data_IF_651834459457
#
_entry.id   IF_651834459457
#
_cell.length_a   1.000
_cell.length_b   1.000
_cell.length_c   1.000
_cell.angle_alpha   90.00
_cell.angle_beta   90.00
_cell.angle_gamma   90.00
#
_symmetry.space_group_name_H-M   'P 1'
#
loop_
_entity.id
_entity.type
_entity.pdbx_description
1 polymer ?
#
# COMPACT_ATOMS: atom_id res chain seq x y z
N UNK A 1 11.33 26.66 14.14
CA UNK A 1 9.97 26.23 13.93
C UNK A 1 10.00 25.16 12.92
N UNK A 2 8.97 24.50 13.28
CA UNK A 2 8.57 23.37 12.13
C UNK A 2 7.39 24.10 11.39
N UNK A 3 7.06 24.12 10.17
CA UNK A 3 5.74 24.57 9.72
C UNK A 3 4.69 22.94 8.66
N UNK A 4 3.62 22.68 9.22
CA UNK A 4 3.41 21.63 7.87
C UNK A 4 2.89 22.27 6.27
N UNK A 5 2.75 21.37 6.04
CA UNK A 5 2.88 21.04 4.79
C UNK A 5 1.77 22.14 3.95
N UNK A 6 0.63 22.01 4.22
CA UNK A 6 -0.36 23.00 4.54
C UNK A 6 0.10 24.55 4.32
N UNK A 7 0.52 24.50 5.49
CA UNK A 7 0.81 25.87 5.62
C UNK A 7 2.30 26.27 4.96
N UNK A 8 3.29 25.71 4.49
CA UNK A 8 3.83 25.77 3.29
C UNK A 8 3.86 26.10 2.28
N UNK A 9 2.62 25.46 1.51
CA UNK A 9 1.82 25.72 0.49
C UNK A 9 1.14 26.73 0.12
N UNK A 10 0.29 27.08 1.14
CA UNK A 10 -0.25 28.46 1.21
C UNK A 10 0.94 29.54 1.11
N UNK A 11 1.68 29.40 2.10
CA UNK A 11 2.77 31.16 2.08
C UNK A 11 3.53 30.78 0.68
N UNK A 12 3.70 29.71 -0.13
CA UNK A 12 4.53 29.70 -1.59
C UNK A 12 3.27 30.06 -2.73
N UNK A 13 2.26 29.89 -2.33
CA UNK A 13 0.91 30.41 -2.91
C UNK A 13 1.12 31.83 -3.33
N UNK A 14 1.01 32.30 -2.05
CA UNK A 14 1.00 33.83 -2.44
C UNK A 14 2.01 34.48 -2.98
N UNK A 15 3.35 33.91 -3.00
CA UNK A 15 4.67 34.41 -3.64
C UNK A 15 4.16 34.10 -5.24
N UNK A 16 3.55 32.84 -5.61
CA UNK A 16 3.75 32.73 -6.66
C UNK A 16 2.56 33.14 -7.71
N UNK A 17 2.59 33.29 -9.23
CA UNK A 17 1.28 33.57 -9.60
C UNK A 17 0.13 33.05 -9.23
N UNK A 18 -1.25 33.47 -9.28
CA UNK A 18 -1.53 34.18 -9.81
C UNK A 18 -1.32 36.40 -8.31
N UNK A 19 -0.80 35.62 -7.65
CA UNK A 19 -0.84 36.96 -6.18
C UNK A 19 0.43 37.66 -6.36
N UNK A 20 1.31 37.14 -6.71
CA UNK A 20 3.16 37.50 -6.88
C UNK A 20 3.16 38.45 -5.93
N UNK A 21 2.76 38.24 -4.55
CA UNK A 21 3.23 39.26 -3.40
C UNK A 21 4.82 39.25 -2.99
N UNK A 22 5.28 40.44 -2.76
CA UNK A 22 6.82 40.04 -1.94
C UNK A 22 7.02 39.22 -0.94
N UNK A 23 8.57 38.61 -1.02
CA UNK A 23 9.18 37.21 -0.30
C UNK A 23 8.80 38.25 1.10
N UNK A 24 9.14 39.59 1.51
CA UNK A 24 9.51 40.06 2.55
C UNK A 24 8.02 40.60 3.07
N UNK A 25 7.06 40.79 2.53
CA UNK A 25 6.08 40.51 3.18
C UNK A 25 4.90 39.72 3.81
N UNK A 26 5.36 38.32 2.93
CA UNK A 26 4.65 37.58 3.33
C UNK A 26 5.06 36.65 4.07
N UNK A 27 6.77 36.80 4.37
CA UNK A 27 7.14 36.40 5.60
C UNK A 27 7.31 37.11 6.88
N UNK A 28 6.99 38.52 6.67
CA UNK A 28 6.62 39.26 7.82
C UNK A 28 5.45 38.74 8.60
N UNK A 29 4.10 38.83 7.20
CA UNK A 29 2.75 38.16 7.50
C UNK A 29 2.94 36.89 8.12
N UNK A 30 3.44 35.86 8.04
CA UNK A 30 3.70 34.57 8.28
C UNK A 30 4.49 34.55 9.70
N UNK A 31 5.82 35.14 10.27
CA UNK A 31 6.29 35.37 11.13
C UNK A 31 7.76 34.78 10.95
N UNK A 32 8.08 34.48 9.77
CA UNK A 32 9.08 33.40 9.27
C UNK A 32 10.30 34.30 8.39
N UNK A 33 11.63 33.77 9.18
CA UNK A 33 12.68 34.56 7.99
C UNK A 33 12.10 34.22 6.28
N UNK A 34 12.81 35.48 5.68
CA UNK A 34 12.83 35.48 4.35
C UNK A 34 13.48 34.08 3.68
N UNK A 35 14.27 33.72 4.38
CA UNK A 35 15.64 32.52 4.03
C UNK A 35 14.82 31.59 3.77
N UNK A 36 13.64 31.44 4.92
CA UNK A 36 12.62 29.72 5.05
C UNK A 36 11.87 29.99 3.96
N UNK A 37 11.19 31.08 3.10
CA UNK A 37 10.20 31.09 2.74
C UNK A 37 11.30 31.06 1.23
N UNK A 38 12.24 31.43 0.81
CA UNK A 38 12.99 31.45 -0.44
C UNK A 38 13.25 29.62 -0.84
N UNK A 39 14.00 29.16 0.32
CA UNK A 39 13.87 27.86 0.70
C UNK A 39 12.75 26.60 0.16
N UNK A 40 11.54 26.99 0.55
CA UNK A 40 10.45 26.80 0.16
C UNK A 40 10.02 27.36 -1.35
N UNK A 41 10.23 28.19 -2.05
CA UNK A 41 9.93 28.37 -3.33
C UNK A 41 11.10 27.58 -4.31
N UNK A 42 12.04 27.31 -3.44
CA UNK A 42 13.07 26.36 -4.55
C UNK A 42 12.60 25.19 -4.55
N UNK A 43 12.01 24.86 -3.67
CA UNK A 43 11.58 23.22 -3.08
C UNK A 43 10.27 22.88 -3.82
N UNK A 44 9.26 23.97 -4.02
CA UNK A 44 8.32 24.38 -4.71
C UNK A 44 8.36 24.33 -6.09
N UNK A 45 9.29 24.62 -7.06
CA UNK A 45 9.99 24.32 -8.26
C UNK A 45 10.56 23.66 -8.54
N UNK A 46 11.28 22.58 -7.67
CA UNK A 46 12.03 21.67 -8.36
C UNK A 46 10.84 20.46 -7.96
N UNK A 47 9.73 20.55 -7.50
CA UNK A 47 8.65 19.47 -6.80
C UNK A 47 9.06 18.95 -5.71
N UNK A 48 10.18 19.27 -5.28
CA UNK A 48 10.52 18.38 -3.96
C UNK A 48 9.93 19.14 -2.79
N UNK A 49 8.52 19.89 -2.80
CA UNK A 49 7.91 20.33 -1.75
C UNK A 49 7.59 19.01 -0.50
N UNK A 50 7.95 18.57 -0.42
CA UNK A 50 8.11 17.02 0.41
C UNK A 50 7.69 17.61 2.06
N UNK A 51 6.87 16.22 2.35
CA UNK A 51 6.76 17.06 3.36
C UNK A 51 8.19 16.63 4.45
N UNK A 52 8.54 17.40 4.50
CA UNK A 52 9.97 17.61 5.20
C UNK A 52 10.00 17.41 6.52
N UNK A 53 10.14 16.01 6.78
CA UNK A 53 10.19 15.31 7.93
C UNK A 53 9.09 15.81 9.55
N UNK A 54 8.19 15.70 9.75
CA UNK A 54 7.88 14.98 11.13
C UNK A 54 9.04 14.20 12.04
N UNK A 55 10.00 15.21 12.76
CA UNK A 55 10.56 14.93 14.09
C UNK A 55 9.25 14.31 14.64
N UNK A 56 9.29 12.88 14.93
CA UNK A 56 8.68 12.70 15.40
C UNK A 56 7.51 11.15 15.14
N UNK A 57 7.67 10.86 13.67
CA UNK A 57 7.28 9.46 13.25
C UNK A 57 6.30 9.14 11.89
N UNK A 58 6.57 10.20 10.73
CA UNK A 58 5.81 9.90 9.58
C UNK A 58 6.94 9.15 8.87
N UNK A 59 7.86 9.06 9.22
CA UNK A 59 9.30 8.25 8.03
C UNK A 59 9.50 6.71 8.61
N UNK A 60 8.57 6.67 9.92
CA UNK A 60 8.91 5.36 10.30
C UNK A 60 8.28 4.06 9.52
N UNK A 61 9.11 2.91 9.17
CA UNK A 61 8.24 1.51 8.58
C UNK A 61 7.21 1.22 9.67
N UNK A 62 6.19 0.05 9.13
CA UNK A 62 5.31 -0.05 10.05
C UNK A 62 5.80 -1.15 11.50
N UNK A 63 7.00 -1.67 11.35
CA UNK A 63 7.88 -2.41 11.80
C UNK A 63 7.97 -1.59 12.77
N UNK A 64 8.93 -0.25 12.61
CA UNK A 64 9.17 0.28 13.82
C UNK A 64 8.12 0.59 14.41
N UNK A 65 7.38 1.19 13.75
CA UNK A 65 5.68 1.60 14.72
C UNK A 65 5.54 0.68 15.45
N UNK A 66 5.52 -0.47 15.48
CA UNK A 66 5.20 -1.70 16.19
C UNK A 66 6.00 -1.47 17.18
N UNK A 67 7.50 -1.91 16.96
CA UNK A 67 8.44 -1.77 17.72
C UNK A 67 8.04 -0.89 19.06
N UNK A 68 7.61 0.22 18.62
CA UNK A 68 7.59 1.40 19.62
C UNK A 68 6.26 1.46 20.36
N UNK A 69 5.36 0.54 19.61
CA UNK A 69 4.37 0.72 20.78
C UNK A 69 4.45 -0.19 21.73
N UNK A 70 4.78 -1.69 21.47
CA UNK A 70 5.33 -2.54 22.52
C UNK A 70 6.66 -2.08 23.33
N UNK A 71 7.43 -1.29 22.89
CA UNK A 71 8.61 -0.89 23.90
C UNK A 71 7.79 -0.15 24.83
N UNK A 72 6.95 0.91 24.46
CA UNK A 72 6.06 2.06 25.17
C UNK A 72 4.75 1.12 26.26
N UNK A 73 4.50 0.31 25.72
CA UNK A 73 3.69 -0.92 26.89
C UNK A 73 4.61 -1.45 27.92
N UNK A 74 6.38 -1.63 28.20
CA UNK A 74 6.70 -1.92 28.49
C UNK A 74 7.53 -1.14 29.64
N UNK A 75 7.91 0.10 28.99
CA UNK A 75 8.38 1.41 29.97
C UNK A 75 7.29 1.57 31.19
N UNK A 76 7.24 1.67 32.26
CA UNK A 76 6.74 2.40 33.53
C UNK A 76 6.38 3.80 33.17
N UNK A 77 4.82 3.93 33.75
CA UNK A 77 4.50 5.29 33.35
C UNK A 77 5.24 6.17 33.71
N UNK A 78 5.63 6.63 35.08
CA UNK A 78 6.88 7.50 35.35
C UNK A 78 8.13 7.73 34.22
N UNK A 79 8.50 7.03 34.02
CA UNK A 79 9.72 6.74 32.72
C UNK A 79 9.11 6.96 31.17
N UNK A 80 7.78 7.17 31.06
CA UNK A 80 7.36 7.29 29.93
C UNK A 80 7.89 8.52 29.31
N UNK A 81 7.60 9.29 29.96
CA UNK A 81 7.88 10.88 29.16
C UNK A 81 9.25 11.19 29.61
N UNK A 82 10.32 11.01 30.04
CA UNK A 82 11.73 10.31 29.28
C UNK A 82 11.99 9.76 28.12
N UNK A 83 11.40 8.47 28.13
CA UNK A 83 11.55 7.38 27.19
C UNK A 83 10.69 8.09 25.56
N UNK A 84 9.73 9.19 25.53
CA UNK A 84 9.41 9.66 24.80
C UNK A 84 9.92 10.72 24.20
N UNK A 85 10.76 11.65 25.32
CA UNK A 85 12.08 12.27 24.90
C UNK A 85 12.92 11.72 23.78
N UNK A 86 13.65 10.75 24.87
CA UNK A 86 14.67 10.22 23.96
C UNK A 86 14.34 9.61 22.80
N UNK A 87 13.31 9.18 22.46
CA UNK A 87 12.82 8.45 20.96
C UNK A 87 12.20 9.86 20.35
N UNK A 88 12.48 10.85 20.29
CA UNK A 88 11.74 12.38 19.91
C UNK A 88 10.02 12.19 19.50
N UNK A 89 9.67 11.66 20.35
CA UNK A 89 7.88 11.18 20.21
C UNK A 89 7.67 12.09 21.00
N UNK A 90 6.03 12.03 20.60
CA UNK A 90 5.02 12.67 21.38
C UNK A 90 4.15 11.54 21.74
N UNK A 91 3.48 11.73 23.33
CA UNK A 91 2.38 10.58 23.58
C UNK A 91 1.54 10.52 22.17
N UNK A 92 0.69 11.15 21.75
CA UNK A 92 -0.20 11.42 20.55
C UNK A 92 0.10 10.30 19.25
N UNK A 93 1.54 10.46 19.47
CA UNK A 93 2.20 9.00 17.75
C UNK A 93 2.45 7.61 18.86
N UNK A 94 2.38 7.66 19.61
CA UNK A 94 1.85 5.91 20.27
C UNK A 94 0.28 5.90 19.58
N UNK A 95 -0.56 6.48 20.16
CA UNK A 95 -1.84 6.42 20.36
C UNK A 95 -2.23 6.18 18.29
N UNK A 96 -1.67 6.83 17.84
CA UNK A 96 -1.84 7.19 16.35
C UNK A 96 -1.06 5.39 15.37
N UNK A 97 0.30 5.15 16.15
CA UNK A 97 0.42 4.01 15.77
C UNK A 97 -0.45 2.81 16.28
N UNK A 98 -1.02 2.85 17.17
CA UNK A 98 -1.73 1.42 17.58
C UNK A 98 -2.75 1.93 16.93
N UNK A 99 -3.78 3.19 16.78
CA UNK A 99 -4.61 3.00 15.26
C UNK A 99 -4.04 2.09 14.11
N UNK A 100 -3.08 3.00 13.48
CA UNK A 100 -3.02 2.54 12.18
C UNK A 100 -2.44 1.08 11.86
N UNK A 101 -1.79 0.48 12.88
CA UNK A 101 -1.67 -0.82 13.29
C UNK A 101 -3.18 -1.92 13.39
N UNK A 102 -3.76 -1.14 13.74
CA UNK A 102 -5.23 -1.81 14.04
C UNK A 102 -5.54 -2.08 12.61
N UNK A 103 -5.83 -1.11 12.34
CA UNK A 103 -6.56 -0.38 10.57
C UNK A 103 -6.10 -1.47 9.94
N UNK A 104 -4.26 -1.82 10.14
CA UNK A 104 -3.72 -2.50 8.58
C UNK A 104 -4.15 -3.68 8.95
N UNK A 105 -4.41 -4.30 10.13
CA UNK A 105 -4.83 -5.91 10.40
C UNK A 105 -5.93 -5.89 10.23
N UNK A 106 -6.81 -5.28 10.14
CA UNK A 106 -8.12 -5.82 9.93
C UNK A 106 -8.51 -5.21 8.42
N UNK A 107 -8.03 -4.53 7.35
CA UNK A 107 -8.14 -4.26 6.46
C UNK A 107 -7.70 -5.86 5.66
N UNK A 108 -6.17 -5.68 5.68
CA UNK A 108 -5.56 -6.78 5.51
C UNK A 108 -6.26 -8.55 5.30
N UNK A 109 -6.92 -8.20 6.59
CA UNK A 109 -7.82 -9.28 7.09
C UNK A 109 -8.94 -9.92 6.40
N UNK A 110 -9.69 -8.54 5.77
CA UNK A 110 -10.93 -8.35 5.06
C UNK A 110 -10.50 -8.87 3.69
N UNK A 111 -9.75 -8.47 3.39
CA UNK A 111 -9.05 -8.22 1.53
C UNK A 111 -8.52 -9.85 1.45
N UNK A 112 -7.46 -10.36 2.27
CA UNK A 112 -7.40 -11.82 2.08
C UNK A 112 -8.28 -12.62 2.42
N UNK A 113 -9.07 -12.62 2.94
CA UNK A 113 -10.15 -13.53 3.02
C UNK A 113 -11.48 -13.67 1.95
N UNK A 114 -11.65 -12.48 1.44
CA UNK A 114 -12.04 -12.33 0.20
C UNK A 114 -11.60 -12.80 -0.99
N UNK A 115 -9.72 -12.11 -1.28
CA UNK A 115 -9.41 -13.23 -2.16
C UNK A 115 -9.24 -14.78 -1.99
N UNK A 116 -9.05 -14.90 -1.13
CA UNK A 116 -8.98 -16.51 -0.49
C UNK A 116 -10.70 -17.14 -1.24
N UNK A 117 -11.85 -16.35 -0.98
CA UNK A 117 -13.36 -16.70 -1.42
C UNK A 117 -13.08 -16.90 -2.46
N UNK A 118 -13.00 -15.81 -3.35
CA UNK A 118 -12.58 -15.72 -4.78
C UNK A 118 -11.86 -17.14 -5.35
N UNK A 119 -10.46 -17.07 -4.87
CA UNK A 119 -9.70 -17.96 -5.67
C UNK A 119 -10.35 -19.73 -5.20
N UNK A 120 -11.22 -19.70 -4.04
CA UNK A 120 -11.46 -21.38 -3.69
C UNK A 120 -12.49 -21.15 -4.62
N UNK A 121 -13.60 -20.21 -5.01
CA UNK A 121 -14.74 -20.60 -5.85
C UNK A 121 -14.36 -20.84 -7.32
N UNK A 122 -13.16 -19.96 -7.93
CA UNK A 122 -12.40 -20.30 -9.20
C UNK A 122 -11.84 -21.68 -9.79
N UNK A 123 -11.36 -22.08 -8.69
CA UNK A 123 -10.11 -23.29 -8.07
C UNK A 123 -11.26 -24.44 -8.75
N UNK A 124 -12.50 -24.39 -7.72
CA UNK A 124 -13.73 -25.12 -7.80
C UNK A 124 -14.56 -24.83 -9.72
N UNK A 125 -14.50 -24.13 -9.58
CA UNK A 125 -15.27 -24.17 -11.19
C UNK A 125 -14.02 -24.68 -12.42
N UNK A 126 -12.49 -24.24 -12.80
CA UNK A 126 -11.56 -25.02 -13.12
C UNK A 126 -11.65 -26.61 -13.04
N UNK A 127 -11.56 -26.85 -11.69
CA UNK A 127 -11.69 -28.59 -11.50
C UNK A 127 -13.08 -29.46 -12.56
N UNK A 128 -14.03 -28.52 -12.19
CA UNK A 128 -14.93 -29.42 -12.59
C UNK A 128 -14.67 -28.44 -14.06
N UNK A 129 -14.39 -27.75 -15.05
CA UNK A 129 -13.81 -27.46 -16.52
C UNK A 129 -13.11 -28.74 -16.92
N UNK A 130 -12.39 -28.90 -16.27
CA UNK A 130 -11.17 -29.77 -16.43
C UNK A 130 -11.88 -31.46 -16.05
N UNK A 131 -12.59 -31.62 -15.29
CA UNK A 131 -13.23 -33.43 -15.07
C UNK A 131 -14.45 -32.97 -16.48
N UNK A 132 -14.87 -32.45 -16.98
CA UNK A 132 -15.42 -32.55 -17.86
C UNK A 132 -14.67 -32.71 -19.58
N UNK A 133 -13.71 -32.23 -19.45
CA UNK A 133 -12.77 -32.02 -20.77
C UNK A 133 -11.88 -33.66 -20.85
N UNK A 134 -11.34 -34.06 -19.73
CA UNK A 134 -10.82 -35.27 -19.03
C UNK A 134 -12.01 -36.40 -19.59
N UNK A 135 -13.45 -36.13 -19.16
CA UNK A 135 -13.94 -37.37 -20.18
C UNK A 135 -14.55 -37.14 -21.17
N UNK A 136 -14.59 -36.04 -21.89
CA UNK A 136 -14.78 -35.72 -23.37
C UNK A 136 -13.41 -36.44 -24.08
N UNK A 137 -12.38 -36.56 -23.58
CA UNK A 137 -11.24 -37.05 -23.67
C UNK A 137 -11.09 -38.82 -24.12
N UNK A 138 -11.65 -38.88 -22.45
CA UNK A 138 -11.75 -40.37 -22.80
C UNK A 138 -12.72 -40.94 -23.42
N UNK A 139 -14.00 -40.01 -23.67
CA UNK A 139 -14.68 -40.52 -24.93
C UNK A 139 -14.14 -40.41 -26.31
N UNK A 140 -13.67 -39.30 -26.50
CA UNK A 140 -13.26 -39.46 -28.11
C UNK A 140 -11.84 -40.74 -28.06
N UNK A 141 -10.67 -41.14 -26.74
CA UNK A 141 -9.70 -42.15 -27.09
C UNK A 141 -10.44 -43.55 -27.44
N UNK A 142 -11.78 -43.62 -26.42
CA UNK A 142 -12.87 -45.06 -26.96
C UNK A 142 -13.28 -45.21 -28.04
N UNK A 143 -13.88 -43.86 -29.31
CA UNK A 143 -14.32 -43.91 -29.90
C UNK A 143 -13.36 -44.27 -30.83
N UNK A 144 -11.61 -43.53 -31.51
CA UNK A 144 -10.63 -43.66 -31.81
C UNK A 144 -10.25 -44.92 -31.78
N UNK A 145 -9.99 -45.82 -30.59
CA UNK A 145 -9.80 -47.29 -30.23
C UNK A 145 -11.14 -48.58 -31.07
N UNK A 146 -11.87 -48.05 -30.91
CA UNK A 146 -12.81 -48.76 -31.63
C UNK A 146 -12.59 -48.48 -32.73
N UNK A 147 -12.76 -47.47 -33.50
CA UNK A 147 -12.46 -47.19 -35.16
C UNK A 147 -11.35 -47.93 -35.56
N UNK A 148 -10.42 -48.03 -34.90
CA UNK A 148 -9.21 -48.66 -35.33
C UNK A 148 -9.38 -50.17 -35.09
N UNK A 149 -9.94 -50.61 -34.17
CA UNK A 149 -10.25 -52.25 -34.44
C UNK A 149 -11.24 -52.72 -35.23
N UNK A 150 -12.25 -51.71 -36.03
CA UNK A 150 -13.10 -51.82 -36.49
C UNK A 150 -12.61 -51.93 -37.87
N UNK A 151 -11.40 -50.96 -38.46
CA UNK A 151 -10.33 -51.09 -39.73
C UNK A 151 -9.59 -52.30 -39.49
N UNK A 152 -8.82 -52.29 -38.66
CA UNK A 152 -8.31 -54.22 -38.24
C UNK A 152 -9.06 -55.19 -38.43
N UNK A 153 -10.23 -54.99 -38.08
CA UNK A 153 -11.63 -56.18 -38.36
C UNK A 153 -12.02 -56.73 -39.95
N UNK A 154 -12.37 -55.34 -40.48
CA UNK A 154 -12.95 -55.43 -41.92
C UNK A 154 -12.23 -54.10 -42.76
N UNK A 155 -11.65 -53.98 -42.36
CA UNK A 155 -10.82 -53.04 -43.40
C UNK A 155 -10.07 -53.77 -44.29
N UNK A 156 -10.29 -54.53 -44.57
CA UNK A 156 -9.36 -55.47 -45.90
C UNK A 156 -10.31 -56.16 -47.21
N UNK A 157 -11.72 -55.31 -47.61
CA UNK A 157 -12.12 -55.27 -48.64
C UNK A 157 -11.97 -54.31 -49.65
N UNK A 158 -10.93 -53.45 -49.49
CA UNK A 158 -10.64 -52.04 -50.69
C UNK A 158 -9.24 -52.77 -51.33
N UNK A 159 -9.56 -53.59 -52.00
CA UNK A 159 -8.14 -54.06 -53.21
C UNK A 159 -9.33 -55.78 -54.07
N UNK A 160 -10.17 -55.47 -54.68
CA UNK A 160 -10.35 -56.28 -56.15
C UNK A 160 -11.27 -55.65 -56.86
#
# INVERSE_FOLDING_TARGET
MRYSLGFKETQVKKVLPPQSRPIASVAREAGISDQTLRNWLAQAKDGTLEKQDTVGGAGRSSREKFNLVIESKSVSENDQGKWLREKGLHSEHITLYEQELRDLVEDKGQTEKEEIKRLKKENKRLEKELSKKEKALAEMAALYTLKKKAEELWGDDEDD
#
